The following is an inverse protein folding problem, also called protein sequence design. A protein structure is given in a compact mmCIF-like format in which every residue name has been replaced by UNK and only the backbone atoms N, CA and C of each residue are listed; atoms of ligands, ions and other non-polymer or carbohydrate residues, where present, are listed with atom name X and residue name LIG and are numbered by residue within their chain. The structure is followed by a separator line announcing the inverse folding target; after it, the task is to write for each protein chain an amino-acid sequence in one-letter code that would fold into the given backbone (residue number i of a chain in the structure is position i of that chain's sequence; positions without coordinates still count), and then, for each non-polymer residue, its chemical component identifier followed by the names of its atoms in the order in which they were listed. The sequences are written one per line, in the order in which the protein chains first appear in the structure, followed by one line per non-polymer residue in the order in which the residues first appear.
data_IF_072594154538
#
_entry.id   IF_072594154538
#
_cell.length_a   1.000
_cell.length_b   1.000
_cell.length_c   1.000
_cell.angle_alpha   90.00
_cell.angle_beta   90.00
_cell.angle_gamma   90.00
#
_symmetry.space_group_name_H-M   'P 1'
#
loop_
_entity.id
_entity.type
_entity.pdbx_description
1 polymer ?
#
# COMPACT_ATOMS: atom_id res chain seq x y z
N UNK A 1 -4.75 6.03 16.32
CA UNK A 1 -4.53 6.02 14.48
C UNK A 1 -3.86 4.84 14.14
N UNK A 2 -3.48 4.46 13.16
CA UNK A 2 -3.11 2.92 12.85
C UNK A 2 -2.02 2.67 13.78
N UNK A 3 -1.75 1.71 14.91
CA UNK A 3 -0.75 1.60 15.42
C UNK A 3 -0.27 0.05 14.74
N UNK A 4 1.69 0.48 14.43
CA UNK A 4 2.67 -0.15 13.92
C UNK A 4 3.14 -1.03 14.55
N UNK A 5 3.27 -2.63 15.46
CA UNK A 5 4.43 -3.20 15.70
C UNK A 5 5.39 -2.91 14.77
N UNK A 6 6.92 -3.16 15.19
CA UNK A 6 8.02 -3.31 14.11
C UNK A 6 9.15 -3.39 15.07
N UNK A 7 9.79 -4.61 14.80
CA UNK A 7 10.95 -5.44 15.60
C UNK A 7 12.08 -4.24 15.70
N UNK A 8 12.50 -3.78 17.18
CA UNK A 8 13.30 -2.99 17.26
C UNK A 8 14.87 -2.51 16.81
N UNK A 9 15.54 -3.87 16.64
CA UNK A 9 16.73 -4.63 16.15
C UNK A 9 16.76 -4.71 14.48
N UNK A 10 15.15 -4.82 13.83
CA UNK A 10 15.08 -4.67 12.33
C UNK A 10 15.40 -3.38 11.97
N UNK A 11 14.30 -3.10 12.64
CA UNK A 11 13.99 -1.40 12.26
C UNK A 11 15.54 -0.55 12.32
N UNK A 12 16.24 -0.72 13.75
CA UNK A 12 17.46 0.18 13.83
C UNK A 12 18.87 -0.50 13.08
N UNK A 13 18.76 -1.72 12.04
CA UNK A 13 19.75 -1.93 11.40
C UNK A 13 19.14 -1.34 9.68
N UNK A 14 17.69 -1.38 9.77
CA UNK A 14 17.49 -0.91 8.34
C UNK A 14 17.55 1.28 8.20
N UNK A 15 17.79 1.24 9.64
CA UNK A 15 18.03 3.33 9.98
C UNK A 15 19.79 2.93 9.71
N UNK A 16 20.28 2.13 10.04
CA UNK A 16 21.87 2.30 10.16
C UNK A 16 22.54 2.19 11.21
N UNK A 17 21.69 2.77 12.36
CA UNK A 17 22.25 2.99 13.60
C UNK A 17 21.22 2.39 14.54
N UNK A 18 21.71 2.07 15.93
CA UNK A 18 20.87 1.97 17.03
C UNK A 18 20.46 3.75 17.71
N UNK A 19 19.51 3.66 18.56
CA UNK A 19 18.86 4.34 18.79
C UNK A 19 18.19 4.56 20.55
N UNK A 20 18.46 5.59 21.34
CA UNK A 20 18.38 4.85 22.44
C UNK A 20 16.73 5.66 22.59
N UNK A 21 15.63 5.13 23.38
CA UNK A 21 14.52 5.20 23.40
C UNK A 21 14.18 6.72 23.02
N UNK A 22 14.41 7.64 24.13
CA UNK A 22 14.20 9.22 24.04
C UNK A 22 14.68 9.76 22.35
N UNK A 23 15.79 9.05 21.65
CA UNK A 23 16.06 9.58 20.73
C UNK A 23 15.41 9.17 19.26
N UNK A 24 14.52 8.22 19.64
CA UNK A 24 13.61 7.57 18.35
C UNK A 24 12.50 8.36 18.72
N UNK A 25 11.76 8.48 19.89
CA UNK A 25 10.65 9.31 20.21
C UNK A 25 11.31 10.83 19.95
N UNK A 26 11.56 11.08 20.04
CA UNK A 26 12.71 12.63 19.45
C UNK A 26 12.28 12.79 17.97
N UNK A 27 12.76 11.71 17.26
CA UNK A 27 12.91 11.33 15.61
C UNK A 27 11.20 10.99 15.15
N UNK A 28 10.54 10.29 15.96
CA UNK A 28 9.14 10.27 15.95
C UNK A 28 8.46 11.92 15.75
N UNK A 29 8.13 12.24 16.43
CA UNK A 29 8.10 13.38 17.37
C UNK A 29 8.17 14.80 16.20
N UNK A 30 9.63 14.41 15.74
CA UNK A 30 9.82 15.78 14.48
C UNK A 30 9.72 15.35 13.58
N UNK A 31 9.15 13.88 12.86
CA UNK A 31 8.48 13.70 11.73
C UNK A 31 7.16 13.52 11.57
N UNK A 32 6.46 13.56 13.02
CA UNK A 32 4.77 13.50 13.06
C UNK A 32 4.35 12.58 12.94
N UNK A 33 4.98 11.14 13.53
CA UNK A 33 4.63 10.11 14.23
C UNK A 33 4.67 10.19 15.70
N UNK A 34 4.14 8.67 16.51
CA UNK A 34 4.22 8.84 17.54
C UNK A 34 4.77 7.31 17.97
N UNK A 35 6.00 7.42 18.65
CA UNK A 35 6.12 5.98 19.79
C UNK A 35 5.41 5.84 20.86
N UNK A 36 4.26 4.99 20.50
CA UNK A 36 3.39 4.62 21.76
C UNK A 36 3.62 4.18 22.25
N UNK A 37 5.02 3.00 22.45
CA UNK A 37 5.32 1.99 23.31
C UNK A 37 6.63 1.58 22.72
N UNK A 38 7.65 1.37 24.01
CA UNK A 38 9.09 0.99 23.41
C UNK A 38 9.03 -0.86 24.98
N UNK A 39 8.95 -2.29 23.92
CA UNK A 39 8.74 -2.66 24.94
C UNK A 39 10.05 -3.55 25.54
N UNK A 40 11.13 -3.02 25.29
CA UNK A 40 12.28 -3.65 26.07
C UNK A 40 12.40 -3.61 27.13
N UNK A 41 12.07 -3.27 28.18
CA UNK A 41 11.03 -3.69 29.25
C UNK A 41 10.85 -4.65 30.02
N UNK A 42 9.84 -4.88 28.89
CA UNK A 42 8.59 -5.76 29.11
C UNK A 42 8.18 -6.94 28.13
N UNK A 43 9.54 -7.73 27.94
CA UNK A 43 9.84 -8.71 26.85
C UNK A 43 10.72 -9.96 27.60
N UNK A 44 9.43 -11.04 27.38
CA UNK A 44 9.92 -12.22 27.83
C UNK A 44 11.48 -12.43 27.58
N UNK A 45 12.24 -13.46 28.22
CA UNK A 45 13.36 -14.28 28.13
C UNK A 45 13.60 -14.42 26.78
N UNK A 46 14.36 -14.02 25.65
CA UNK A 46 14.18 -14.13 24.35
C UNK A 46 13.89 -14.01 23.41
N UNK A 47 12.43 -13.05 23.93
CA UNK A 47 11.65 -12.50 22.70
C UNK A 47 12.17 -10.85 22.47
N UNK A 48 12.23 -10.75 21.10
CA UNK A 48 13.57 -9.77 20.75
C UNK A 48 12.10 -8.10 21.20
N UNK A 49 12.77 -7.05 21.29
CA UNK A 49 11.95 -5.86 21.65
C UNK A 49 11.09 -4.99 20.34
N UNK A 50 9.95 -4.96 20.54
CA UNK A 50 8.89 -4.31 19.59
C UNK A 50 8.72 -2.19 19.93
N UNK A 51 9.15 -2.11 18.87
CA UNK A 51 8.71 -0.40 19.00
C UNK A 51 7.22 -0.56 18.22
N UNK A 52 5.86 0.40 19.25
CA UNK A 52 4.78 0.02 18.46
C UNK A 52 4.62 1.59 18.27
N UNK A 53 4.46 1.90 17.40
CA UNK A 53 4.54 3.36 16.48
C UNK A 53 2.91 4.12 16.21
N UNK A 54 2.62 4.87 16.26
CA UNK A 54 1.21 5.57 15.78
C UNK A 54 1.54 6.20 14.58
N UNK A 55 0.45 5.80 13.56
CA UNK A 55 0.93 6.41 11.49
C UNK A 55 -0.51 6.92 11.90
N UNK A 56 -0.23 8.57 10.92
CA UNK A 56 -1.61 8.94 10.49
C UNK A 56 -1.88 8.39 9.89
N UNK A 57 -3.18 8.29 9.70
CA UNK A 57 -4.17 7.78 8.73
C UNK A 57 -4.49 7.56 7.42
N UNK A 58 -4.06 8.73 6.90
CA UNK A 58 -3.33 9.00 5.64
C UNK A 58 -2.40 8.24 5.25
N UNK A 59 -1.17 8.10 5.72
CA UNK A 59 0.02 7.45 5.20
C UNK A 59 0.18 5.80 5.17
N UNK A 60 -0.29 5.72 3.90
CA UNK A 60 -0.74 4.40 3.96
C UNK A 60 0.79 3.84 3.84
N UNK A 61 1.75 3.96 3.27
CA UNK A 61 2.75 3.83 3.00
C UNK A 61 3.78 3.67 4.08
N UNK A 62 3.69 3.66 5.31
CA UNK A 62 4.30 3.61 6.54
C UNK A 62 3.48 2.83 7.52
N UNK A 63 2.22 1.97 6.97
CA UNK A 63 1.71 0.44 7.55
C UNK A 63 2.71 -0.41 7.91
N UNK A 64 3.76 -0.45 7.23
CA UNK A 64 4.81 -1.58 7.88
C UNK A 64 5.90 -1.34 7.62
N UNK A 65 7.22 -2.00 8.57
CA UNK A 65 8.64 -1.57 8.96
C UNK A 65 9.16 -1.00 7.49
N UNK A 66 9.15 -2.23 6.43
CA UNK A 66 9.60 -1.19 4.64
C UNK A 66 9.18 0.43 4.55
N UNK A 67 8.21 0.08 4.81
CA UNK A 67 7.31 1.81 4.90
C UNK A 67 8.14 3.03 5.57
N UNK A 68 8.08 2.38 7.03
CA UNK A 68 8.33 3.44 7.81
C UNK A 68 9.79 3.77 7.98
N UNK A 69 10.69 2.78 7.66
CA UNK A 69 12.58 2.95 7.69
C UNK A 69 12.47 3.77 6.32
N UNK A 70 12.10 3.41 5.31
CA UNK A 70 12.04 4.42 3.94
C UNK A 70 11.78 5.74 4.24
N UNK A 71 10.61 6.08 5.12
CA UNK A 71 10.01 7.38 5.25
C UNK A 71 11.49 8.22 6.30
N UNK A 72 11.90 7.26 7.07
CA UNK A 72 12.55 8.02 8.01
C UNK A 72 13.93 8.16 7.43
N UNK A 73 14.18 7.19 6.63
CA UNK A 73 15.76 7.54 6.06
C UNK A 73 15.77 8.84 4.98
N UNK A 74 14.98 9.27 4.26
CA UNK A 74 14.22 10.00 3.46
C UNK A 74 14.43 11.50 3.98
N UNK A 75 13.54 11.73 5.25
CA UNK A 75 13.59 12.18 6.53
C UNK A 75 14.89 12.69 6.75
N UNK A 76 15.83 11.75 7.52
CA UNK A 76 17.03 11.95 7.71
C UNK A 76 18.37 11.97 6.79
N UNK A 77 17.75 12.34 5.37
CA UNK A 77 18.40 12.80 4.03
C UNK A 77 19.49 11.57 3.99
N UNK A 78 19.45 10.18 3.99
CA UNK A 78 20.29 8.89 4.20
C UNK A 78 20.14 8.11 2.53
N UNK A 79 18.10 8.78 2.61
CA UNK A 79 18.18 7.64 0.86
C UNK A 79 16.96 8.93 0.07
N UNK A 80 16.70 8.51 -0.91
CA UNK A 80 16.45 8.97 -1.66
C UNK A 80 14.75 8.54 -2.02
N UNK A 81 13.73 9.08 -2.72
CA UNK A 81 12.17 8.40 -3.16
C UNK A 81 12.66 7.15 -4.15
N UNK A 82 12.52 5.57 -3.70
CA UNK A 82 12.63 4.52 -4.86
C UNK A 82 12.74 5.36 -6.19
N UNK A 83 13.12 4.69 -6.95
CA UNK A 83 12.74 4.72 -8.50
C UNK A 83 12.08 3.54 -8.95
N UNK A 84 10.72 3.27 -9.36
CA UNK A 84 9.73 2.00 -9.47
C UNK A 84 9.67 2.04 -11.05
N UNK A 85 9.95 1.21 -11.52
CA UNK A 85 9.79 0.42 -12.94
C UNK A 85 9.41 -0.61 -13.27
N UNK A 86 8.25 -0.51 -14.70
CA UNK A 86 7.52 -1.48 -14.93
C UNK A 86 8.71 -2.67 -15.78
N UNK A 87 8.68 -4.00 -15.32
CA UNK A 87 9.29 -4.80 -16.40
C UNK A 87 8.65 -6.20 -16.49
N UNK A 88 8.36 -6.45 -17.97
CA UNK A 88 8.60 -5.39 -19.25
C UNK A 88 7.62 -4.15 -19.36
N UNK A 89 8.09 -3.09 -19.30
CA UNK A 89 7.73 -2.12 -19.54
C UNK A 89 5.98 -2.63 -20.91
N UNK A 90 5.82 -3.24 -20.73
CA UNK A 90 4.95 -3.71 -21.57
C UNK A 90 4.17 -4.98 -21.05
N UNK A 91 3.06 -4.66 -20.86
CA UNK A 91 2.48 -5.78 -20.11
C UNK A 91 2.43 -7.04 -21.14
N UNK A 92 2.90 -8.50 -20.03
CA UNK A 92 2.56 -9.64 -21.16
C UNK A 92 1.65 -10.63 -20.53
N UNK A 93 1.24 -10.64 -19.67
CA UNK A 93 -0.22 -10.75 -18.74
C UNK A 93 -0.88 -10.23 -18.74
N UNK A 94 -2.12 -10.77 -18.65
CA UNK A 94 -3.83 -10.08 -19.20
C UNK A 94 -5.08 -10.31 -18.07
N UNK A 95 -5.54 -9.86 -17.55
CA UNK A 95 -6.67 -9.98 -16.45
C UNK A 95 -7.83 -9.26 -17.37
N UNK A 96 -8.75 -10.23 -17.50
CA UNK A 96 -10.54 -9.93 -17.89
C UNK A 96 -11.14 -9.52 -17.25
N UNK A 97 -11.90 -8.32 -17.05
CA UNK A 97 -13.46 -8.16 -16.11
C UNK A 97 -14.44 -8.59 -17.35
N UNK A 98 -15.35 -9.33 -16.46
CA UNK A 98 -16.45 -9.46 -17.48
C UNK A 98 -17.66 -8.36 -16.71
N UNK A 99 -18.34 -8.01 -17.63
CA UNK A 99 -19.60 -7.28 -17.26
C UNK A 99 -20.30 -7.89 -15.93
N UNK A 100 -20.49 -9.55 -15.81
CA UNK A 100 -21.01 -9.90 -14.79
C UNK A 100 -20.21 -9.05 -13.52
N UNK A 101 -19.31 -9.07 -12.88
CA UNK A 101 -18.91 -8.31 -12.04
C UNK A 101 -19.29 -6.72 -11.71
N UNK A 102 -20.23 -5.94 -12.64
CA UNK A 102 -20.84 -4.88 -12.11
C UNK A 102 -22.14 -4.73 -10.86
N UNK A 103 -22.56 -6.05 -11.10
CA UNK A 103 -23.71 -5.72 -10.59
C UNK A 103 -23.46 -6.28 -8.94
N UNK A 104 -22.38 -6.33 -8.81
CA UNK A 104 -21.62 -6.58 -7.18
C UNK A 104 -20.58 -5.55 -6.48
N UNK A 105 -19.24 -6.01 -7.92
CA UNK A 105 -17.88 -5.37 -7.59
C UNK A 105 -17.15 -5.12 -8.54
N UNK A 106 -17.59 -4.09 -8.97
CA UNK A 106 -17.19 -3.73 -10.21
C UNK A 106 -15.90 -3.47 -10.99
N UNK A 107 -14.72 -3.52 -10.62
CA UNK A 107 -13.68 -2.58 -10.28
C UNK A 107 -12.27 -3.56 -9.71
N UNK A 108 -11.34 -4.11 -10.88
CA UNK A 108 -10.36 -4.95 -10.41
C UNK A 108 -8.87 -4.37 -11.06
N UNK A 109 -7.91 -4.40 -9.72
CA UNK A 109 -6.44 -4.37 -10.72
C UNK A 109 -5.67 -5.41 -10.52
N UNK A 110 -4.51 -5.47 -11.15
CA UNK A 110 -3.56 -6.64 -10.60
C UNK A 110 -2.48 -5.64 -11.17
N UNK A 111 -0.86 -7.03 -10.36
CA UNK A 111 0.41 -6.61 -10.51
C UNK A 111 1.21 -7.92 -10.26
N UNK A 112 2.40 -7.73 -10.56
CA UNK A 112 3.17 -9.03 -10.11
C UNK A 112 4.53 -8.49 -9.67
N UNK A 113 5.14 -9.74 -8.27
CA UNK A 113 6.34 -9.22 -8.26
C UNK A 113 6.59 -10.66 -8.65
N UNK A 114 8.15 -10.57 -9.17
CA UNK A 114 8.78 -11.09 -9.70
C UNK A 114 10.31 -11.52 -8.99
N UNK A 115 10.82 -12.74 -8.87
CA UNK A 115 11.96 -13.31 -8.01
C UNK A 115 11.76 -12.51 -6.39
N UNK A 116 10.49 -12.62 -5.86
CA UNK A 116 10.34 -11.82 -4.64
C UNK A 116 11.56 -13.32 -3.60
N UNK A 117 12.10 -12.25 -2.62
CA UNK A 117 12.80 -13.54 -1.62
C UNK A 117 12.18 -13.29 -0.18
N UNK A 118 11.38 -14.03 0.26
CA UNK A 118 10.78 -13.81 1.28
C UNK A 118 11.51 -14.29 2.73
N UNK A 119 12.48 -13.82 3.85
CA UNK A 119 12.59 -14.27 5.15
C UNK A 119 10.83 -14.33 6.00
N UNK A 120 11.19 -15.16 7.11
CA UNK A 120 10.06 -14.95 7.90
C UNK A 120 9.78 -13.79 8.26
N UNK A 121 10.23 -12.96 8.05
CA UNK A 121 9.99 -11.38 8.96
C UNK A 121 9.50 -10.52 7.79
N UNK A 122 10.12 -10.44 6.89
CA UNK A 122 9.67 -9.82 5.50
C UNK A 122 8.17 -10.76 5.13
N UNK A 123 7.74 -11.88 5.02
CA UNK A 123 6.94 -12.59 5.10
C UNK A 123 5.64 -11.77 5.71
N UNK A 124 6.04 -11.78 7.11
CA UNK A 124 4.76 -11.72 8.49
C UNK A 124 4.51 -10.24 7.81
N UNK A 125 5.88 -9.21 8.11
CA UNK A 125 5.53 -7.87 7.38
C UNK A 125 4.44 -7.77 5.97
N UNK A 126 4.96 -8.97 5.32
CA UNK A 126 3.79 -8.72 3.69
C UNK A 126 2.39 -8.85 4.56
N UNK A 127 2.13 -9.92 4.98
CA UNK A 127 0.85 -10.50 5.76
C UNK A 127 0.24 -9.20 6.48
N UNK A 128 0.90 -8.77 7.77
CA UNK A 128 0.50 -7.59 8.27
C UNK A 128 0.03 -6.09 7.87
N UNK A 129 0.77 -6.00 6.60
CA UNK A 129 0.57 -4.69 5.76
C UNK A 129 -1.08 -4.80 5.18
N UNK A 130 -1.12 -6.57 4.67
CA UNK A 130 -2.36 -6.95 3.96
C UNK A 130 -3.68 -6.30 4.98
N UNK A 131 -3.16 -7.10 6.18
CA UNK A 131 -4.40 -6.67 7.08
C UNK A 131 -4.68 -5.31 8.05
N UNK A 132 -3.43 -4.51 8.07
CA UNK A 132 -4.00 -3.18 7.90
C UNK A 132 -4.51 -2.25 7.20
N UNK A 133 -4.56 -2.34 5.66
CA UNK A 133 -4.90 -2.30 4.81
C UNK A 133 -6.21 -2.54 4.72
N UNK A 134 -6.76 -3.71 4.96
CA UNK A 134 -7.64 -4.28 4.86
C UNK A 134 -8.55 -4.06 5.93
N UNK A 135 -8.69 -3.57 7.02
CA UNK A 135 -9.07 -2.88 8.48
C UNK A 135 -9.38 -1.58 7.85
N UNK A 136 -8.23 -0.30 7.42
CA UNK A 136 -8.57 0.74 7.69
C UNK A 136 -8.79 0.78 5.99
N UNK A 137 -7.94 1.25 5.14
CA UNK A 137 -8.48 1.83 3.57
C UNK A 137 -9.27 1.39 3.02
N UNK A 138 -9.48 0.16 3.16
CA UNK A 138 -10.61 -1.08 2.31
C UNK A 138 -11.78 -1.21 3.39
N UNK A 139 -12.03 -0.63 4.57
CA UNK A 139 -13.22 -0.38 5.38
C UNK A 139 -13.42 -2.16 5.42
N UNK A 140 -12.69 -3.09 6.22
CA UNK A 140 -12.71 -4.19 6.90
C UNK A 140 -13.51 -5.21 5.51
N UNK A 141 -12.64 -5.03 4.07
CA UNK A 141 -12.50 -5.61 2.67
C UNK A 141 -13.93 -5.08 1.86
N UNK A 142 -14.68 -4.40 2.66
CA UNK A 142 -16.17 -4.05 1.90
C UNK A 142 -16.19 -2.90 0.35
N UNK A 143 -14.70 -2.08 0.68
CA UNK A 143 -14.10 -1.35 -0.28
C UNK A 143 -13.53 -1.87 -1.40
N UNK A 144 -12.18 -2.78 -0.40
CA UNK A 144 -11.18 -2.95 -2.00
C UNK A 144 -11.16 -4.48 -0.60
N UNK A 145 -10.51 -5.38 -1.44
CA UNK A 145 -10.07 -6.87 -1.54
C UNK A 145 -9.09 -6.82 -2.02
N UNK A 146 -8.07 -7.66 -1.06
CA UNK A 146 -7.15 -8.51 -1.83
C UNK A 146 -6.29 -9.66 -1.48
N UNK A 147 -6.04 -10.47 -2.72
CA UNK A 147 -5.62 -11.70 -3.04
C UNK A 147 -4.02 -12.10 -2.86
N UNK A 148 -3.16 -12.49 -2.60
CA UNK A 148 -1.83 -12.58 -3.13
C UNK A 148 -1.97 -14.17 -3.35
N UNK A 149 -1.03 -14.54 -4.09
CA UNK A 149 -0.92 -15.71 -5.08
C UNK A 149 0.51 -16.13 -5.48
N UNK A 150 0.49 -17.18 -5.27
CA UNK A 150 1.97 -17.80 -5.94
C UNK A 150 1.79 -18.06 -7.39
N UNK A 151 2.29 -16.77 -8.52
CA UNK A 151 2.07 -17.18 -9.12
C UNK A 151 2.50 -18.99 -10.45
N UNK A 152 3.42 -19.27 -9.80
CA UNK A 152 3.64 -20.12 -10.26
C UNK A 152 3.42 -21.57 -10.30
N UNK A 153 2.16 -21.38 -9.42
CA UNK A 153 0.47 -22.61 -9.28
C UNK A 153 -0.17 -22.21 -10.03
N UNK A 154 -0.32 -21.04 -11.10
CA UNK A 154 -1.51 -19.95 -11.56
C UNK A 154 -0.86 -20.33 -13.22
N UNK A 155 -1.83 -20.37 -14.28
CA UNK A 155 -1.47 -20.04 -15.52
C UNK A 155 -2.70 -19.31 -15.98
N UNK A 156 -1.63 -17.80 -16.80
CA UNK A 156 -2.77 -16.81 -17.50
C UNK A 156 -3.18 -17.04 -18.46
N UNK A 157 -4.07 -16.63 -19.39
CA UNK A 157 -4.65 -14.95 -18.88
C UNK A 157 -5.81 -15.50 -17.62
N UNK A 158 -6.05 -14.51 -16.78
CA UNK A 158 -6.92 -14.20 -16.19
C UNK A 158 -7.95 -13.99 -16.35
N UNK A 159 -9.01 -14.14 -15.26
CA UNK A 159 -10.49 -13.50 -15.79
C UNK A 159 -10.94 -13.30 -14.50
N UNK A 160 -11.89 -12.05 -13.59
CA UNK A 160 -12.53 -11.65 -12.89
C UNK A 160 -14.05 -11.64 -13.22
N UNK A 161 -14.79 -12.64 -12.96
CA UNK A 161 -16.04 -12.99 -13.48
C UNK A 161 -17.23 -12.73 -11.55
N UNK A 162 -18.11 -12.87 -12.27
CA UNK A 162 -19.42 -12.78 -10.92
C UNK A 162 -20.49 -14.40 -11.52
N UNK A 163 -20.28 -15.34 -10.99
CA UNK A 163 -20.82 -16.83 -11.12
C UNK A 163 -21.80 -17.23 -10.05
N UNK A 164 -23.00 -17.50 -10.25
CA UNK A 164 -23.63 -18.14 -9.26
C UNK A 164 -22.86 -19.43 -8.33
N UNK A 165 -23.51 -19.01 -6.65
CA UNK A 165 -22.41 -19.95 -6.15
C UNK A 165 -21.90 -21.43 -6.17
N UNK A 166 -23.06 -21.88 -7.04
CA UNK A 166 -22.79 -23.29 -7.26
C UNK A 166 -22.21 -23.67 -8.33
N UNK A 167 -21.59 -22.65 -8.90
CA UNK A 167 -21.10 -23.20 -10.04
C UNK A 167 -19.28 -22.64 -9.19
N UNK A 168 -19.36 -22.42 -8.26
CA UNK A 168 -17.95 -21.76 -8.03
C UNK A 168 -17.77 -23.00 -6.72
N UNK A 169 -16.74 -23.54 -7.36
CA UNK A 169 -15.79 -25.00 -6.53
C UNK A 169 -14.54 -24.95 -5.91
N UNK A 170 -13.78 -24.93 -4.82
CA UNK A 170 -12.53 -25.36 -5.01
C UNK A 170 -12.15 -25.31 -3.55
N UNK A 171 -10.77 -25.55 -3.27
CA UNK A 171 -10.36 -25.70 -2.04
C UNK A 171 -10.05 -24.08 -1.29
N UNK A 172 -10.43 -23.99 -0.56
CA UNK A 172 -10.38 -22.71 0.25
C UNK A 172 -8.93 -22.98 1.58
N UNK A 173 -8.02 -21.87 1.20
CA UNK A 173 -7.19 -21.79 1.90
C UNK A 173 -7.29 -22.35 3.41
N UNK A 174 -6.35 -22.91 3.54
CA UNK A 174 -5.69 -23.87 4.41
C UNK A 174 -6.75 -25.04 4.81
N UNK A 175 -7.57 -25.67 3.59
CA UNK A 175 -8.06 -26.76 3.68
C UNK A 175 -8.33 -27.91 3.07
N UNK A 176 -8.81 -28.91 3.22
CA UNK A 176 -8.00 -30.43 2.00
C UNK A 176 -9.82 -30.73 1.43
N UNK A 177 -10.98 -30.25 1.73
CA UNK A 177 -11.99 -30.59 0.70
C UNK A 177 -12.44 -29.47 -0.40
N UNK A 178 -12.95 -29.60 -1.14
CA UNK A 178 -13.17 -28.87 -2.07
C UNK A 178 -14.69 -28.59 -1.79
N UNK A 179 -15.47 -27.47 -1.70
CA UNK A 179 -16.55 -26.59 -1.55
C UNK A 179 -17.14 -25.75 -2.53
N UNK A 180 -18.01 -25.94 -2.54
CA UNK A 180 -18.91 -24.93 -3.46
C UNK A 180 -19.36 -23.33 -3.03
N UNK A 181 -19.81 -22.39 -3.27
CA UNK A 181 -19.76 -20.85 -2.57
C UNK A 181 -20.86 -20.94 -1.51
N UNK A 182 -21.81 -21.95 -1.62
CA UNK A 182 -22.87 -21.76 -0.50
C UNK A 182 -22.48 -22.53 0.46
N UNK A 183 -21.74 -23.55 0.49
CA UNK A 183 -21.16 -24.78 1.14
C UNK A 183 -20.04 -24.04 2.40
N UNK A 184 -19.44 -22.95 1.02
CA UNK A 184 -18.16 -22.10 1.84
C UNK A 184 -18.76 -20.81 2.71
N UNK A 185 -19.97 -20.54 2.69
CA UNK A 185 -20.56 -19.53 3.72
C UNK A 185 -21.37 -20.71 4.73
N UNK A 186 -21.81 -21.50 4.41
CA UNK A 186 -22.14 -22.21 5.89
C UNK A 186 -20.93 -22.42 6.53
N UNK A 187 -19.78 -23.01 5.73
CA UNK A 187 -18.96 -23.38 6.78
C UNK A 187 -18.01 -22.57 7.64
N UNK A 188 -18.19 -20.78 6.87
CA UNK A 188 -17.63 -20.18 7.95
C UNK A 188 -18.51 -19.02 8.54
N UNK A 189 -19.40 -19.29 8.62
CA UNK A 189 -20.72 -18.48 9.12
C UNK A 189 -20.34 -18.23 10.36
N UNK A 190 -19.69 -19.60 11.61
CA UNK A 190 -19.69 -19.22 12.94
C UNK A 190 -17.60 -19.13 12.74
N UNK A 191 -17.37 -18.89 12.04
CA UNK A 191 -15.54 -18.83 12.23
C UNK A 191 -15.29 -17.04 12.75
N UNK A 192 -14.67 -17.19 13.66
CA UNK A 192 -14.30 -15.73 14.08
C UNK A 192 -13.69 -15.30 13.00
N UNK A 193 -13.16 -15.13 12.09
CA UNK A 193 -12.22 -14.68 11.27
C UNK A 193 -12.76 -13.74 10.22
N UNK A 194 -12.69 -14.84 8.98
CA UNK A 194 -14.12 -14.80 7.99
C UNK A 194 -15.34 -14.44 8.11
N UNK A 195 -16.38 -14.98 9.23
CA UNK A 195 -17.75 -14.90 9.42
C UNK A 195 -18.20 -13.65 8.80
N UNK A 196 -17.29 -12.71 9.95
CA UNK A 196 -17.53 -11.24 9.48
C UNK A 196 -17.44 -10.23 8.41
N UNK A 197 -17.43 -11.25 7.36
CA UNK A 197 -16.55 -10.96 5.87
C UNK A 197 -17.94 -11.09 4.90
N UNK A 198 -18.82 -12.19 5.48
CA UNK A 198 -19.51 -12.74 4.49
C UNK A 198 -20.97 -12.22 4.38
N UNK A 199 -20.96 -11.35 4.87
CA UNK A 199 -22.26 -10.75 4.60
C UNK A 199 -22.05 -9.29 3.61
N UNK A 200 -21.05 -9.53 2.72
CA UNK A 200 -20.70 -8.39 1.61
C UNK A 200 -21.29 -9.04 0.23
N UNK A 201 -20.69 -10.32 0.45
CA UNK A 201 -21.69 -11.04 -0.94
C UNK A 201 -22.43 -11.91 -0.90
N UNK A 202 -22.93 -12.46 0.37
CA UNK A 202 -23.50 -13.60 0.77
C UNK A 202 -25.26 -13.40 0.28
N UNK A 203 -25.76 -12.46 0.35
CA UNK A 203 -27.04 -12.16 -0.34
C UNK A 203 -27.27 -11.99 -1.87
N UNK A 204 -26.60 -12.10 -2.66
CA UNK A 204 -26.07 -11.73 -3.88
C UNK A 204 -26.48 -13.46 -4.66
N UNK A 205 -26.87 -12.78 -6.01
CA UNK A 205 -27.25 -14.26 -6.71
C UNK A 205 -26.04 -14.63 -7.40
N UNK A 206 -25.14 -13.76 -7.50
CA UNK A 206 -23.65 -14.21 -8.01
C UNK A 206 -22.44 -13.90 -7.06
N UNK A 207 -21.67 -14.69 -6.92
CA UNK A 207 -20.57 -14.32 -6.22
C UNK A 207 -18.93 -13.93 -6.86
N UNK A 208 -18.19 -12.86 -6.65
CA UNK A 208 -17.42 -12.42 -7.76
C UNK A 208 -16.45 -13.96 -7.37
N UNK A 209 -15.01 -14.19 -8.43
CA UNK A 209 -13.96 -14.90 -8.75
C UNK A 209 -13.18 -14.73 -9.54
N UNK A 210 -11.61 -15.07 -9.17
CA UNK A 210 -10.94 -14.42 -10.14
C UNK A 210 -10.25 -16.03 -10.66
N UNK A 211 -10.17 -16.40 -11.77
CA UNK A 211 -9.95 -17.68 -12.24
C UNK A 211 -8.65 -17.18 -13.06
N UNK A 212 -7.76 -18.62 -13.39
CA UNK A 212 -6.88 -18.50 -14.25
C UNK A 212 -7.49 -19.18 -15.90
N UNK A 213 -6.38 -19.49 -16.93
CA UNK A 213 -6.82 -19.76 -18.07
C UNK A 213 -7.30 -21.15 -17.84
N UNK A 214 -7.22 -22.12 -17.36
CA UNK A 214 -7.63 -23.59 -16.79
C UNK A 214 -9.01 -23.33 -16.08
N UNK A 215 -9.35 -22.40 -15.73
CA UNK A 215 -10.84 -22.26 -15.40
C UNK A 215 -10.79 -22.90 -13.40
N UNK A 216 -9.38 -22.81 -12.81
CA UNK A 216 -9.21 -22.87 -11.47
C UNK A 216 -9.39 -21.58 -10.50
N UNK A 217 -9.55 -21.66 -9.61
CA UNK A 217 -10.37 -20.50 -8.99
C UNK A 217 -9.03 -19.98 -8.26
N UNK A 218 -8.10 -18.87 -8.17
CA UNK A 218 -7.52 -18.47 -7.51
C UNK A 218 -8.12 -17.63 -5.98
N UNK A 219 -8.74 -17.02 -6.24
CA UNK A 219 -9.88 -16.81 -5.05
C UNK A 219 -11.58 -16.24 -5.32
N UNK A 220 -11.96 -16.49 -4.38
CA UNK A 220 -13.53 -15.62 -4.09
C UNK A 220 -13.71 -14.18 -3.41
N UNK A 221 -13.34 -13.24 -3.88
CA UNK A 221 -13.36 -11.99 -3.09
C UNK A 221 -14.55 -11.45 -2.72
N UNK A 222 -14.65 -10.72 -1.62
CA UNK A 222 -13.62 -10.31 -0.87
C UNK A 222 -13.35 -11.51 0.40
N UNK A 223 -13.82 -12.65 0.41
CA UNK A 223 -13.85 -14.22 1.26
C UNK A 223 -12.21 -14.69 1.53
N UNK A 224 -12.08 -15.57 0.31
CA UNK A 224 -10.83 -15.99 0.82
C UNK A 224 -10.33 -16.57 -0.72
N UNK A 225 -9.10 -16.81 -0.31
CA UNK A 225 -7.95 -17.30 -1.53
C UNK A 225 -8.36 -18.88 -1.80
N UNK A 226 -7.98 -19.51 -3.02
CA UNK A 226 -7.61 -20.95 -2.59
C UNK A 226 -6.22 -21.08 -2.41
N UNK A 227 -6.92 -22.53 -1.12
CA UNK A 227 -4.94 -23.11 -1.34
C UNK A 227 -4.05 -23.72 -2.25
N UNK A 228 -4.92 -23.85 -3.60
CA UNK A 228 -3.75 -23.89 -4.34
C UNK A 228 -2.38 -22.93 -4.64
N UNK A 229 -2.46 -21.41 -4.46
CA UNK A 229 -2.19 -20.77 -4.71
C UNK A 229 -2.00 -20.09 -3.72
N UNK A 230 -1.57 -20.81 -2.79
CA UNK A 230 -1.28 -20.05 -1.02
C UNK A 230 0.13 -19.62 -1.37
N UNK A 231 0.49 -18.53 -0.65
CA UNK A 231 1.90 -18.09 -1.05
C UNK A 231 2.80 -19.08 0.23
N UNK A 232 4.08 -19.19 0.08
CA UNK A 232 4.60 -19.73 1.05
C UNK A 232 6.11 -19.25 1.23
N UNK A 233 7.27 -19.10 2.24
CA UNK A 233 8.11 -19.04 2.27
C UNK A 233 9.14 -18.94 0.35
N UNK A 234 8.68 -20.25 0.23
CA UNK A 234 9.43 -21.05 -1.33
C UNK A 234 8.90 -20.09 -2.05
N UNK A 235 7.67 -19.07 -2.19
CA UNK A 235 6.87 -18.37 -3.11
C UNK A 235 7.79 -16.94 -4.27
N UNK A 236 8.33 -17.55 -5.15
CA UNK A 236 9.73 -16.30 -5.95
C UNK A 236 8.53 -15.61 -6.67
N UNK A 237 7.57 -15.65 -7.17
CA UNK A 237 6.47 -14.79 -7.86
C UNK A 237 4.97 -14.79 -7.63
N UNK A 238 4.88 -13.52 -6.73
CA UNK A 238 3.51 -13.25 -6.82
C UNK A 238 2.79 -12.48 -7.40
N UNK A 239 1.62 -12.95 -8.26
CA UNK A 239 -0.22 -12.73 -8.60
C UNK A 239 -0.34 -11.66 -7.41
N UNK A 240 -1.00 -10.57 -7.47
CA UNK A 240 -1.53 -9.77 -6.55
C UNK A 240 -2.82 -9.55 -7.52
N UNK A 241 -4.54 -9.82 -7.22
CA UNK A 241 -5.23 -9.33 -7.56
C UNK A 241 -6.29 -8.72 -6.42
N UNK A 242 -6.43 -7.68 -6.83
CA UNK A 242 -7.25 -6.60 -5.90
C UNK A 242 -8.44 -5.85 -6.64
N UNK A 243 -9.30 -6.05 -5.88
CA UNK A 243 -10.89 -5.91 -6.13
C UNK A 243 -11.59 -5.32 -5.39
N UNK A 244 -12.19 -4.63 -5.70
CA UNK A 244 -13.34 -3.25 -5.00
C UNK A 244 -14.86 -2.83 -5.98
N UNK A 245 -15.51 -2.16 -4.90
CA UNK A 245 -16.52 -1.12 -5.45
C UNK A 245 -16.21 0.77 -5.57
N UNK A 246 -14.95 0.52 -4.79
CA UNK A 246 -14.17 1.66 -5.42
C UNK A 246 -13.01 1.80 -6.23
N UNK A 247 -12.60 2.41 -7.06
CA UNK A 247 -12.49 2.61 -8.14
C UNK A 247 -10.52 3.37 -7.72
N UNK A 248 -10.75 3.93 -7.24
CA UNK A 248 -9.56 5.14 -6.78
C UNK A 248 -8.93 3.75 -5.59
N UNK A 249 -9.76 3.43 -4.59
CA UNK A 249 -8.75 2.74 -3.57
C UNK A 249 -8.52 1.41 -4.10
N UNK A 250 -8.68 0.77 -5.32
CA UNK A 250 -8.20 -0.56 -5.94
C UNK A 250 -6.92 0.47 -6.25
N UNK A 251 -6.40 1.10 -7.05
CA UNK A 251 -5.27 1.65 -7.41
C UNK A 251 -4.61 1.83 -6.49
N UNK A 252 -4.72 2.68 -5.45
CA UNK A 252 -4.07 2.95 -4.26
C UNK A 252 -3.68 1.92 -3.59
N UNK A 253 -4.52 0.54 -3.50
CA UNK A 253 -3.88 -0.42 -2.40
C UNK A 253 -2.88 -1.14 -3.49
N UNK A 254 -3.06 -1.33 -4.81
CA UNK A 254 -2.15 -2.21 -5.70
C UNK A 254 -0.69 -1.38 -5.73
N UNK A 255 -0.63 0.02 -5.56
CA UNK A 255 0.20 0.81 -5.46
C UNK A 255 1.03 0.74 -4.14
N UNK A 256 -0.23 0.36 -3.21
CA UNK A 256 0.86 0.34 -2.14
C UNK A 256 2.16 -0.63 -1.29
N UNK A 257 1.15 -1.91 -2.01
CA UNK A 257 1.31 -3.64 -2.40
C UNK A 257 2.98 -3.67 -2.76
N UNK A 258 2.66 -2.66 -4.18
CA UNK A 258 4.00 -3.15 -4.78
C UNK A 258 4.95 -2.26 -4.28
N UNK A 259 4.70 -0.62 -4.31
CA UNK A 259 5.71 0.25 -3.64
C UNK A 259 6.68 -0.42 -2.32
N UNK A 260 5.93 -0.90 -1.70
CA UNK A 260 6.63 -1.61 -0.45
C UNK A 260 7.63 -2.85 -0.31
N UNK A 261 6.75 -3.90 -1.36
CA UNK A 261 7.18 -5.07 -1.57
C UNK A 261 7.92 -5.40 -2.26
N UNK A 262 8.01 -4.46 -3.88
CA UNK A 262 9.20 -5.06 -4.76
C UNK A 262 10.64 -4.57 -4.91
N UNK A 263 10.87 -3.53 -3.37
CA UNK A 263 12.13 -3.72 -2.85
C UNK A 263 13.10 -5.44 -2.84
N UNK A 264 11.68 -5.71 -2.69
CA UNK A 264 12.62 -7.71 -2.21
C UNK A 264 12.56 -8.43 -3.69
N UNK A 265 12.01 -7.69 -4.84
CA UNK A 265 12.12 -8.60 -6.25
C UNK A 265 13.62 -8.78 -6.87
N UNK A 266 13.70 -9.58 -7.54
CA UNK A 266 15.23 -9.96 -7.96
C UNK A 266 15.52 -9.11 -9.02
N UNK A 267 15.36 -8.01 -9.42
CA UNK A 267 15.51 -6.43 -9.54
C UNK A 267 14.45 -5.53 -8.63
N UNK A 268 14.99 -4.98 -7.71
CA UNK A 268 14.90 -4.31 -6.69
C UNK A 268 13.95 -3.00 -7.35
N UNK A 269 12.48 -2.72 -6.51
CA UNK A 269 11.68 -1.81 -7.33
C UNK A 269 11.25 -1.93 -8.73
N UNK A 270 11.30 -2.70 -9.16
CA UNK A 270 10.42 -3.43 -10.56
C UNK A 270 9.50 -4.36 -10.35
N UNK A 271 8.38 -3.91 -11.38
CA UNK A 271 7.10 -5.00 -11.15
C UNK A 271 6.41 -4.92 -12.42
N UNK A 272 6.18 -6.07 -12.49
CA UNK A 272 5.74 -6.77 -13.81
C UNK A 272 4.00 -6.16 -14.05
N UNK A 273 4.11 -5.58 -15.21
CA UNK A 273 2.58 -5.01 -15.18
C UNK A 273 1.62 -5.94 -15.95
N UNK A 274 0.30 -5.78 -15.26
CA UNK A 274 -1.12 -6.40 -15.95
C UNK A 274 -1.87 -5.77 -16.67
N UNK A 275 -2.06 -5.76 -18.00
CA UNK A 275 -3.08 -5.77 -18.28
C UNK A 275 -4.74 -5.91 -18.28
N UNK A 276 -5.00 -5.03 -17.79
CA UNK A 276 -6.67 -5.19 -17.01
C UNK A 276 -7.62 -4.60 -17.90
N UNK A 277 -8.16 -5.41 -18.64
CA UNK A 277 -9.14 -5.62 -20.10
C UNK A 277 -10.38 -5.47 -19.29
N UNK A 278 -10.76 -4.32 -19.24
CA UNK A 278 -12.60 -3.73 -19.35
C UNK A 278 -13.15 -3.39 -20.64
N UNK A 279 -13.47 -4.27 -21.38
CA UNK A 279 -14.38 -3.49 -22.64
C UNK A 279 -15.89 -3.15 -22.49
N UNK A 280 -16.39 -3.62 -21.63
CA UNK A 280 -17.76 -3.68 -21.38
C UNK A 280 -18.12 -2.48 -20.79
N UNK A 281 -17.46 -1.55 -20.01
CA UNK A 281 -17.46 -0.20 -20.08
C UNK A 281 -15.84 0.39 -20.43
N UNK A 282 -15.78 0.52 -21.52
CA UNK A 282 -14.66 1.12 -21.80
C UNK A 282 -13.57 1.37 -21.29
N UNK A 283 -13.16 1.12 -20.30
CA UNK A 283 -11.83 0.99 -19.08
C UNK A 283 -10.94 0.09 -18.71
N UNK A 284 -10.35 -0.28 -20.12
CA UNK A 284 -9.08 -1.09 -20.38
C UNK A 284 -7.67 -0.17 -19.75
N UNK A 285 -6.87 -1.19 -18.96
CA UNK A 285 -5.75 -0.07 -18.55
C UNK A 285 -4.84 -1.11 -17.84
N UNK A 286 -3.99 -0.50 -17.67
CA UNK A 286 -2.42 -1.15 -17.37
C UNK A 286 -2.46 -0.87 -16.06
N UNK A 287 -1.76 -1.86 -14.62
CA UNK A 287 -1.81 -1.61 -13.43
C UNK A 287 -0.46 -2.65 -12.95
N UNK A 288 0.38 -1.86 -12.37
CA UNK A 288 -0.11 -0.65 -11.36
C UNK A 288 0.11 0.35 -12.24
N UNK A 289 -0.25 1.97 -12.22
CA UNK A 289 0.00 2.95 -12.49
C UNK A 289 1.27 3.57 -11.59
N UNK A 290 2.81 3.73 -12.12
CA UNK A 290 3.25 3.96 -11.61
C UNK A 290 3.82 5.08 -11.45
N UNK A 291 3.38 5.86 -13.01
CA UNK A 291 3.61 7.62 -12.85
C UNK A 291 3.20 8.27 -11.54
N UNK A 292 4.43 9.07 -11.52
CA UNK A 292 4.21 10.45 -10.59
C UNK A 292 2.79 11.32 -10.74
N UNK A 293 2.27 11.64 -10.15
CA UNK A 293 1.36 12.88 -10.47
C UNK A 293 2.11 14.34 -10.34
N UNK A 294 1.97 15.05 -11.81
CA UNK A 294 2.24 16.21 -11.42
C UNK A 294 1.58 16.91 -10.63
N UNK A 295 1.69 17.88 -9.38
CA UNK A 295 1.36 18.59 -8.52
C UNK A 295 2.24 20.42 -8.76
N UNK A 296 1.63 21.53 -9.05
CA UNK A 296 1.88 23.03 -8.79
C UNK A 296 2.16 23.23 -7.47
N UNK A 297 2.88 24.07 -6.64
CA UNK A 297 2.99 24.27 -5.22
C UNK A 297 3.65 25.88 -5.65
N UNK A 298 2.98 26.72 -5.01
CA UNK A 298 3.74 28.55 -5.11
C UNK A 298 5.02 28.60 -4.22
N UNK A 299 5.97 29.45 -4.36
CA UNK A 299 6.98 29.41 -3.48
C UNK A 299 6.60 30.18 -2.31
N UNK A 300 6.20 31.35 -3.13
CA UNK A 300 5.35 32.34 -2.45
C UNK A 300 4.41 31.98 -1.67
N UNK A 301 3.35 31.15 -1.80
CA UNK A 301 2.47 30.47 -0.91
C UNK A 301 3.30 29.74 0.33
N UNK A 302 3.79 28.39 0.02
CA UNK A 302 4.86 28.01 1.62
C UNK A 302 5.66 28.77 1.96
N UNK A 303 5.96 30.19 1.33
CA UNK A 303 6.70 30.81 2.50
C UNK A 303 6.04 31.82 3.42
N UNK A 304 4.69 32.12 2.88
CA UNK A 304 4.14 33.01 3.17
C UNK A 304 2.68 32.12 4.81
N UNK A 305 2.90 31.17 4.00
CA UNK A 305 1.82 29.68 5.52
C UNK A 305 3.14 29.37 6.94
N UNK A 306 4.62 29.56 6.12
CA UNK A 306 5.55 29.04 7.20
C UNK A 306 5.74 30.71 8.30
N UNK A 307 5.51 31.83 7.23
CA UNK A 307 6.13 33.14 7.76
C UNK A 307 7.84 32.75 7.70
N UNK A 308 8.11 32.64 6.73
CA UNK A 308 9.65 32.01 6.58
C UNK A 308 9.90 32.96 5.21
N UNK A 309 11.25 33.19 4.29
CA UNK A 309 11.66 33.16 3.51
C UNK A 309 12.87 32.64 3.04
N UNK A 310 12.35 31.66 2.62
CA UNK A 310 13.09 30.31 1.79
C UNK A 310 13.47 30.27 0.86
N UNK A 311 14.72 30.40 0.44
CA UNK A 311 15.01 30.44 -1.40
C UNK A 311 14.38 28.78 -1.56
N UNK A 312 14.24 28.89 -3.59
CA UNK A 312 13.67 27.64 -3.66
C UNK A 312 14.75 26.23 -3.60
N UNK A 313 15.80 25.98 -3.32
CA UNK A 313 16.59 25.45 -3.42
C UNK A 313 16.39 24.94 -1.89
N UNK A 314 16.47 25.33 -0.72
CA UNK A 314 16.04 25.07 0.60
C UNK A 314 14.99 24.35 0.22
N UNK A 315 13.35 24.81 -0.25
CA UNK A 315 12.35 24.22 -0.44
C UNK A 315 12.57 23.29 -1.03
N UNK A 316 13.23 22.76 -2.12
CA UNK A 316 13.13 21.70 -2.93
C UNK A 316 14.04 20.59 -2.36
N UNK A 317 15.30 20.71 -1.07
CA UNK A 317 15.41 20.34 -0.32
C UNK A 317 14.65 19.45 0.84
N UNK A 318 13.78 20.71 1.75
CA UNK A 318 12.91 19.96 2.47
C UNK A 318 11.88 18.94 1.73
N UNK A 319 11.76 19.03 0.73
CA UNK A 319 10.25 18.10 0.22
C UNK A 319 10.79 17.16 -0.06
N UNK A 320 11.87 17.10 -0.85
CA UNK A 320 12.55 15.55 -1.16
C UNK A 320 13.03 14.55 0.19
N UNK A 321 12.69 15.27 1.70
CA UNK A 321 12.94 14.75 2.94
C UNK A 321 11.82 14.16 2.87
N UNK A 322 10.49 14.52 2.66
CA UNK A 322 9.12 14.33 2.99
C UNK A 322 8.48 12.98 1.87
N UNK A 323 9.99 12.58 0.83
CA UNK A 323 9.64 11.47 -0.40
C UNK A 323 9.34 12.47 -1.64
N UNK A 324 8.96 13.68 -2.10
CA UNK A 324 9.03 14.27 -3.12
C UNK A 324 9.79 14.36 -3.69
N UNK A 325 9.50 14.73 -5.19
CA UNK A 325 10.56 15.47 -6.17
C UNK A 325 9.78 16.39 -6.73
N UNK A 326 10.42 17.71 -6.06
CA UNK A 326 10.39 18.81 -6.49
C UNK A 326 11.30 18.78 -7.33
N UNK A 327 10.72 19.77 -8.35
CA UNK A 327 11.87 20.76 -9.45
C UNK A 327 10.81 22.46 -9.49
N UNK A 328 11.95 22.91 -9.78
CA UNK A 328 11.60 24.52 -10.39
C UNK A 328 10.98 24.40 -11.71
N UNK A 329 9.82 24.83 -12.19
CA UNK A 329 9.20 24.98 -12.51
C UNK A 329 10.17 26.46 -13.81
N UNK A 330 9.59 25.38 -15.22
CA UNK A 330 11.15 26.25 -16.17
C UNK A 330 10.56 27.46 -16.56
N UNK A 331 9.48 28.08 -16.55
CA UNK A 331 8.59 28.93 -17.12
C UNK A 331 8.16 30.12 -16.30
N UNK A 332 8.06 29.43 -14.68
CA UNK A 332 7.54 30.54 -13.51
C UNK A 332 7.87 30.19 -12.34
N UNK A 333 9.36 31.43 -12.13
CA UNK A 333 10.11 31.27 -11.02
C UNK A 333 9.88 31.33 -9.45
N UNK A 334 8.12 31.52 -9.55
CA UNK A 334 7.54 31.22 -8.06
C UNK A 334 7.24 29.76 -8.15
N UNK A 335 6.81 29.00 -9.33
CA UNK A 335 6.46 27.71 -9.30
C UNK A 335 7.26 26.69 -9.04
N UNK A 336 6.92 25.71 -8.47
CA UNK A 336 7.48 24.29 -8.03
C UNK A 336 6.54 23.27 -9.02
N UNK A 337 7.21 22.61 -9.69
CA UNK A 337 6.53 21.40 -10.86
C UNK A 337 7.20 19.93 -9.37
N UNK A 338 6.24 19.27 -8.50
CA UNK A 338 6.00 18.44 -7.84
C UNK A 338 5.75 17.34 -8.30
N UNK A 339 6.54 16.44 -8.36
CA UNK A 339 5.83 14.83 -8.71
C UNK A 339 6.16 14.13 -7.39
N UNK A 340 4.66 13.72 -7.22
CA UNK A 340 4.13 13.13 -6.31
C UNK A 340 4.12 11.53 -6.41
N UNK A 341 5.30 10.68 -5.86
CA UNK A 341 5.23 9.41 -6.08
C UNK A 341 4.18 8.55 -5.49
N UNK A 342 4.01 6.99 -6.19
CA UNK A 342 2.93 6.33 -5.87
C UNK A 342 2.53 5.94 -4.68
N UNK A 343 3.30 6.12 -3.44
CA UNK A 343 3.63 6.26 -1.85
C UNK A 343 2.55 6.76 -1.29
N UNK A 344 2.69 8.57 -2.08
CA UNK A 344 1.75 9.64 -1.34
C UNK A 344 0.35 9.78 -1.99
N UNK A 345 -0.43 8.88 -1.88
CA UNK A 345 -1.61 9.41 -2.08
C UNK A 345 -2.78 10.74 -1.47
N UNK A 346 -2.12 10.96 -0.26
CA UNK A 346 -2.44 12.14 0.59
C UNK A 346 -1.94 13.18 0.14
N UNK A 347 -1.33 13.42 -0.75
CA UNK A 347 -1.20 14.94 -1.28
C UNK A 347 -2.24 15.08 -2.35
N UNK A 348 -3.21 16.17 -2.13
CA UNK A 348 -4.06 16.03 -3.28
C UNK A 348 -4.54 17.86 -3.46
N UNK A 349 -3.18 18.68 -2.40
CA UNK A 349 -3.43 20.10 -2.73
C UNK A 349 -2.06 20.42 -2.51
N UNK A 350 -1.37 21.28 -3.01
CA UNK A 350 -0.71 22.15 -2.57
C UNK A 350 -0.14 22.48 -1.30
N UNK A 351 -1.39 22.48 -0.59
CA UNK A 351 -2.03 23.40 1.07
C UNK A 351 -0.59 21.62 1.97
N UNK A 352 -1.31 20.77 1.06
CA UNK A 352 -0.04 19.46 1.43
C UNK A 352 1.49 19.12 1.52
N UNK A 353 1.84 19.88 0.36
CA UNK A 353 2.79 20.18 -0.39
C UNK A 353 3.41 20.97 0.98
N UNK A 354 2.85 22.33 1.31
CA UNK A 354 3.17 23.08 1.99
C UNK A 354 3.27 22.27 3.70
N UNK A 355 2.23 21.68 4.31
CA UNK A 355 2.24 21.00 4.89
C UNK A 355 3.74 19.66 5.45
N UNK A 356 4.06 19.21 3.85
CA UNK A 356 5.58 18.18 4.11
C UNK A 356 6.46 19.58 4.26
N UNK A 357 6.81 20.62 3.58
CA UNK A 357 7.62 21.63 3.89
C UNK A 357 8.01 22.02 5.25
N UNK A 358 6.86 21.91 5.75
CA UNK A 358 6.82 22.58 7.28
C UNK A 358 7.21 21.56 8.18
N UNK A 359 6.74 20.11 8.14
CA UNK A 359 7.41 18.73 8.79
C UNK A 359 9.05 19.21 8.48
N UNK A 360 9.27 18.73 7.56
CA UNK A 360 10.78 18.96 7.30
C UNK A 360 12.00 20.08 7.71
N UNK A 361 10.82 20.96 7.50
CA UNK A 361 11.47 22.37 8.53
C UNK A 361 11.49 21.79 9.74
N UNK A 362 10.97 21.08 10.49
CA UNK A 362 10.77 21.46 12.01
C UNK A 362 9.74 22.41 12.64
N UNK A 363 8.50 21.96 12.97
CA UNK A 363 8.20 23.01 14.10
C UNK A 363 8.59 23.95 15.22
N UNK A 364 9.23 23.37 15.40
CA UNK A 364 10.09 24.02 16.99
C UNK A 364 11.14 25.06 16.11
N UNK A 365 11.62 25.16 15.14
CA UNK A 365 12.14 25.91 14.42
C UNK A 365 11.48 27.42 13.97
N UNK A 366 9.90 27.24 13.91
CA UNK A 366 9.44 28.46 13.27
C UNK A 366 9.24 29.39 14.45
N UNK A 367 9.68 30.21 13.72
CA UNK A 367 9.36 31.65 14.70
C UNK A 367 7.81 32.13 15.48
N UNK A 368 7.63 32.00 16.87
CA UNK A 368 6.57 32.32 17.17
C UNK A 368 6.07 33.97 16.88
N UNK A 369 5.45 34.24 16.10
CA UNK A 369 4.62 35.64 15.88
C UNK A 369 3.46 36.18 16.42
N UNK A 370 3.04 37.18 16.69
CA UNK A 370 1.60 37.23 16.98
C UNK A 370 0.36 37.45 15.76
N UNK A 371 -0.42 37.07 15.58
CA UNK A 371 -1.25 37.81 14.21
C UNK A 371 -2.03 38.89 14.77
N UNK A 372 -1.58 40.07 13.61
CA UNK A 372 -2.17 41.39 14.08
C UNK A 372 -2.97 41.63 12.97
N UNK A 373 -4.29 41.73 14.26
CA UNK A 373 -5.36 42.51 13.32
C UNK A 373 -5.31 43.32 12.86
N UNK A 374 -5.83 43.24 11.56
CA UNK A 374 -6.08 44.70 10.75
C UNK A 374 -6.90 46.06 11.48
N UNK A 375 -6.45 46.88 11.97
CA UNK A 375 -6.99 48.07 12.28
C UNK A 375 -7.80 48.59 11.66
#
# INVERSE_FOLDING_TARGET
MPTVAVDKEDLYQLLGRSYTTEEFDELCFEFGIELDEDTTNDCAKGERPQLKIEIPANRYDMLCIEGIAQALNEYLGRSSAPAYSLQPAVPQVTMTIKESTSTIRPYAAAAILRGIKFTQRSYDSFIALQDKLHTNLCRNRTLVAMGTHDLDTLEGPFTYEALPPSEITFIPLNQTKAMDGNQLMEFYEKDKNLGKYLHIIKDSPVFPVILDKNRNVASMPPIINSDRSKITLETTNVFLDITGTDKTKVAIVVNQLVAMFSRYCSTPFSIEPVNVVSEHNKETRVFPDIKPRLMQAEISYINSCLGLNLDVDTIIQLLKKMGLQPKQNESKNDLLDVYIPITRPDVLHQCDIMEDASIAYGYNNLVKTQAQSQA
#
